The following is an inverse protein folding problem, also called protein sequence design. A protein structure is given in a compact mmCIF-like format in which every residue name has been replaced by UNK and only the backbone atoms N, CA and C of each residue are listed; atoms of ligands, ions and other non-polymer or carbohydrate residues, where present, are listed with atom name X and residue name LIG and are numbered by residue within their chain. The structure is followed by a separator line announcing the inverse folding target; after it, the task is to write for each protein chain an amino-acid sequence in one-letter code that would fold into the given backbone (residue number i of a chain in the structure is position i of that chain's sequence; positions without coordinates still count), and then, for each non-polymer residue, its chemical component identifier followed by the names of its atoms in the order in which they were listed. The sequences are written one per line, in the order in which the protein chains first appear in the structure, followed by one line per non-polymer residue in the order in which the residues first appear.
data_IF_687693081428
#
_entry.id   IF_687693081428
#
_cell.length_a   1.000
_cell.length_b   1.000
_cell.length_c   1.000
_cell.angle_alpha   90.00
_cell.angle_beta   90.00
_cell.angle_gamma   90.00
#
_symmetry.space_group_name_H-M   'P 1'
#
loop_
_entity.id
_entity.type
_entity.pdbx_description
1 polymer ?
#
# COMPACT_ATOMS: atom_id res chain seq x y z
N UNK A 1 -11.53 31.73 1.59
CA UNK A 1 -10.30 31.71 2.55
C UNK A 1 -9.44 30.61 2.89
N UNK A 2 -8.52 30.12 2.89
CA UNK A 2 -7.97 28.95 3.42
C UNK A 2 -7.28 29.28 4.96
N UNK A 3 -8.13 28.98 6.12
CA UNK A 3 -7.40 28.95 7.13
C UNK A 3 -6.50 28.62 7.66
N UNK A 4 -5.46 29.35 8.14
CA UNK A 4 -4.22 28.60 8.37
C UNK A 4 -4.22 27.57 9.45
N UNK A 5 -3.47 25.90 9.06
CA UNK A 5 -4.05 24.98 9.73
C UNK A 5 -2.39 24.64 10.10
N UNK A 6 -2.14 25.13 11.48
CA UNK A 6 -0.59 25.11 12.04
C UNK A 6 -0.61 23.23 11.49
N UNK A 7 -1.67 22.71 12.54
CA UNK A 7 -1.81 20.73 12.59
C UNK A 7 -1.17 20.46 11.58
N UNK A 8 -1.42 20.90 9.89
CA UNK A 8 -1.11 20.46 8.94
C UNK A 8 0.02 19.79 8.35
N UNK A 9 1.34 20.70 9.24
CA UNK A 9 2.78 21.07 9.37
C UNK A 9 3.22 19.53 10.54
N UNK A 10 1.96 18.46 11.25
CA UNK A 10 2.52 17.90 11.97
C UNK A 10 3.36 16.68 11.02
N UNK A 11 2.60 15.94 10.25
CA UNK A 11 3.44 15.48 9.51
C UNK A 11 4.08 15.33 8.48
N UNK A 12 4.45 16.28 7.75
CA UNK A 12 5.63 16.81 6.91
C UNK A 12 6.98 16.86 8.29
N UNK A 13 6.47 17.35 9.61
CA UNK A 13 7.50 17.72 10.48
C UNK A 13 7.63 15.87 10.87
N UNK A 14 7.32 14.96 10.98
CA UNK A 14 7.25 13.95 11.15
C UNK A 14 8.07 12.83 10.46
N UNK A 15 7.49 13.33 9.46
CA UNK A 15 8.50 12.24 8.20
C UNK A 15 9.64 12.96 7.84
N UNK A 16 9.96 13.94 8.54
CA UNK A 16 11.53 14.39 8.45
C UNK A 16 12.47 14.67 9.78
N UNK A 17 11.48 13.22 10.94
CA UNK A 17 12.23 12.92 12.40
C UNK A 17 12.05 13.64 12.94
N UNK A 18 11.86 15.39 13.06
CA UNK A 18 11.60 16.44 13.70
C UNK A 18 10.31 16.14 15.27
N UNK A 19 9.89 15.22 15.20
CA UNK A 19 8.62 14.78 15.84
C UNK A 19 8.98 13.37 16.32
N UNK A 20 10.24 13.09 16.27
CA UNK A 20 10.35 11.53 16.96
C UNK A 20 10.20 11.23 18.66
N UNK A 21 10.69 12.05 19.44
CA UNK A 21 10.42 12.43 20.37
C UNK A 21 9.12 12.19 20.91
N UNK A 22 8.17 12.59 19.79
CA UNK A 22 6.52 12.58 20.38
C UNK A 22 5.99 11.00 20.92
N UNK A 23 5.05 10.39 21.64
CA UNK A 23 4.49 9.38 21.73
C UNK A 23 3.32 9.34 20.58
N UNK A 24 3.37 8.50 19.73
CA UNK A 24 2.59 7.71 18.41
C UNK A 24 1.32 8.21 19.07
N UNK A 25 0.69 7.64 20.25
CA UNK A 25 -0.64 8.30 20.93
C UNK A 25 -0.81 9.37 20.08
N UNK A 26 0.00 10.89 20.95
CA UNK A 26 -0.16 12.19 20.88
C UNK A 26 -0.17 12.62 19.21
N UNK A 27 0.87 11.52 18.40
CA UNK A 27 1.14 12.53 17.08
C UNK A 27 -0.02 12.22 16.41
N UNK A 28 -0.67 10.38 16.45
CA UNK A 28 -1.73 10.12 15.51
C UNK A 28 -3.26 11.29 16.00
N UNK A 29 -3.10 11.94 17.22
CA UNK A 29 -4.73 12.78 17.75
C UNK A 29 -4.04 13.98 16.44
N UNK A 30 -3.09 14.71 16.45
CA UNK A 30 -2.50 15.57 16.23
C UNK A 30 -3.10 15.86 14.69
N UNK A 31 -2.29 14.56 13.78
CA UNK A 31 -2.57 14.29 12.47
C UNK A 31 -4.03 13.70 12.53
N UNK A 32 -5.01 13.12 13.06
CA UNK A 32 -6.45 13.08 12.61
C UNK A 32 -6.82 14.54 13.12
N UNK A 33 -6.88 15.02 13.88
CA UNK A 33 -7.15 16.30 13.69
C UNK A 33 -7.50 17.42 12.75
N UNK A 34 -5.74 17.03 12.27
CA UNK A 34 -5.04 17.91 11.29
C UNK A 34 -6.11 17.49 10.28
N UNK A 35 -6.54 16.28 9.79
CA UNK A 35 -7.50 16.09 8.08
C UNK A 35 -8.87 16.14 8.57
N UNK A 36 -9.11 15.36 9.58
CA UNK A 36 -10.34 15.39 9.72
C UNK A 36 -11.38 16.29 10.61
N UNK A 37 -10.59 17.48 11.15
CA UNK A 37 -11.25 18.14 11.87
C UNK A 37 -12.07 17.67 13.27
N UNK A 38 -11.46 16.88 13.42
CA UNK A 38 -12.23 16.08 14.75
C UNK A 38 -11.45 15.07 16.09
N UNK A 39 -11.78 15.24 17.15
CA UNK A 39 -10.79 14.63 17.99
C UNK A 39 -10.88 13.17 17.14
N UNK A 40 -9.85 12.29 17.69
CA UNK A 40 -9.34 10.90 17.46
C UNK A 40 -10.11 9.85 18.71
N UNK A 41 -11.14 9.48 18.54
CA UNK A 41 -11.57 8.69 19.57
C UNK A 41 -10.98 7.44 19.88
N UNK A 42 -10.47 7.01 20.55
CA UNK A 42 -9.54 5.71 20.78
C UNK A 42 -10.38 5.37 21.85
N UNK A 43 -11.60 4.80 22.30
CA UNK A 43 -11.88 4.08 22.96
C UNK A 43 -13.38 3.96 23.10
N UNK A 44 -13.81 4.48 21.75
CA UNK A 44 -14.85 3.43 20.79
C UNK A 44 -14.97 4.40 19.63
N UNK A 45 -13.55 3.63 18.74
CA UNK A 45 -13.47 3.66 17.05
C UNK A 45 -14.51 3.33 16.29
N UNK A 46 -15.51 4.39 15.82
CA UNK A 46 -16.31 3.58 15.03
C UNK A 46 -15.82 4.19 13.31
N UNK A 47 -15.27 4.69 12.69
CA UNK A 47 -15.33 4.81 11.52
C UNK A 47 -13.83 4.00 11.39
N UNK A 48 -13.59 3.69 9.82
CA UNK A 48 -12.55 2.95 9.26
C UNK A 48 -11.34 3.67 9.76
N UNK A 49 -10.99 5.39 9.91
CA UNK A 49 -9.70 5.83 9.62
C UNK A 49 -9.87 5.92 11.44
N UNK A 50 -10.39 5.69 11.98
CA UNK A 50 -10.74 5.93 13.50
C UNK A 50 -9.93 4.02 14.06
N UNK A 51 -10.86 3.27 13.38
CA UNK A 51 -10.13 2.04 14.02
C UNK A 51 -8.62 2.06 13.17
N UNK A 52 -8.05 2.61 12.19
CA UNK A 52 -6.64 2.09 11.43
C UNK A 52 -6.08 2.96 12.69
N UNK A 53 -6.31 3.99 13.17
CA UNK A 53 -5.49 4.57 14.28
C UNK A 53 -5.18 3.69 15.46
N UNK A 54 -6.64 3.24 15.82
CA UNK A 54 -6.94 2.47 16.94
C UNK A 54 -5.65 1.13 16.75
N UNK A 55 -5.85 0.09 15.13
CA UNK A 55 -4.66 -0.99 15.25
C UNK A 55 -3.11 -0.50 15.31
N UNK A 56 -3.07 1.01 14.64
CA UNK A 56 -1.73 0.89 14.64
C UNK A 56 -0.99 1.33 16.40
N UNK A 57 -2.10 1.56 17.02
CA UNK A 57 -1.57 1.46 18.45
C UNK A 57 -1.64 0.49 19.64
N UNK A 58 -2.65 -0.55 18.95
CA UNK A 58 -3.24 -1.81 20.13
C UNK A 58 -2.95 -3.29 19.53
N UNK A 59 -3.27 -3.24 18.31
CA UNK A 59 -2.91 -4.58 17.18
C UNK A 59 -1.46 -4.71 17.18
N UNK A 60 -1.03 -5.68 17.48
CA UNK A 60 0.74 -6.41 17.66
C UNK A 60 0.48 -7.32 16.94
N UNK A 61 -0.03 -7.75 16.12
CA UNK A 61 0.02 -9.50 15.53
C UNK A 61 1.64 -9.15 15.07
N UNK A 62 2.50 -10.17 15.54
CA UNK A 62 4.12 -9.97 14.86
C UNK A 62 4.14 -9.82 13.03
N UNK A 63 3.27 -11.27 13.14
CA UNK A 63 3.49 -11.32 11.42
C UNK A 63 2.90 -10.47 10.53
N UNK A 64 2.43 -9.42 10.87
CA UNK A 64 2.21 -8.11 10.22
C UNK A 64 3.44 -7.54 9.79
N UNK A 65 4.84 -7.82 10.66
CA UNK A 65 6.31 -7.33 10.21
C UNK A 65 6.16 -7.73 8.92
N UNK A 66 6.38 -9.34 9.30
CA UNK A 66 6.53 -10.00 7.62
C UNK A 66 5.41 -9.59 6.67
N UNK A 67 4.70 -9.52 6.41
CA UNK A 67 3.63 -9.50 5.39
C UNK A 67 3.77 -7.77 4.91
N UNK A 68 4.45 -6.55 5.93
CA UNK A 68 4.39 -5.33 5.33
C UNK A 68 6.49 -5.36 4.68
N UNK A 69 6.58 -6.32 4.40
CA UNK A 69 7.94 -6.37 4.03
C UNK A 69 8.39 -7.17 2.43
N UNK A 70 7.87 -6.25 1.79
CA UNK A 70 8.16 -6.66 0.33
C UNK A 70 8.73 -8.14 -0.59
N UNK A 71 10.05 -7.78 0.41
CA UNK A 71 11.00 -9.27 -0.07
C UNK A 71 10.68 -10.19 1.09
N UNK A 72 10.84 -9.83 1.94
CA UNK A 72 10.22 -10.83 3.48
C UNK A 72 8.98 -12.18 2.94
N UNK A 73 7.84 -10.90 2.62
CA UNK A 73 6.62 -11.49 2.77
C UNK A 73 6.63 -12.92 1.08
N UNK A 74 7.55 -12.59 0.84
CA UNK A 74 7.82 -13.43 -0.78
C UNK A 74 7.65 -15.26 -0.30
N UNK A 75 8.49 -15.32 1.02
CA UNK A 75 8.32 -16.86 1.39
C UNK A 75 7.29 -16.64 2.09
N UNK A 76 6.54 -16.13 2.83
CA UNK A 76 5.39 -16.44 3.56
C UNK A 76 4.25 -16.78 2.33
N UNK A 77 4.29 -15.87 1.06
CA UNK A 77 3.51 -16.29 0.09
C UNK A 77 3.55 -17.08 -1.00
N UNK A 78 4.84 -17.81 -0.93
CA UNK A 78 5.04 -19.26 -1.87
C UNK A 78 4.77 -20.47 -0.72
N UNK A 79 4.58 -20.29 0.18
CA UNK A 79 4.43 -21.11 1.37
C UNK A 79 3.12 -21.05 2.08
N UNK A 80 2.13 -20.13 1.16
CA UNK A 80 0.66 -20.62 2.37
C UNK A 80 -0.48 -20.20 1.02
N UNK A 81 0.56 -19.26 -0.55
CA UNK A 81 -0.61 -19.16 -1.15
C UNK A 81 -0.05 -20.13 -2.46
N UNK A 82 1.13 -19.66 -3.03
CA UNK A 82 1.75 -20.54 -4.02
C UNK A 82 2.90 -19.95 -5.17
N UNK A 83 3.98 -20.28 -5.06
CA UNK A 83 5.02 -19.43 -5.54
C UNK A 83 4.39 -18.77 -7.01
N UNK A 84 3.59 -19.43 -8.03
CA UNK A 84 2.94 -19.00 -8.70
C UNK A 84 2.53 -17.80 -9.30
N UNK A 85 2.05 -17.27 -7.62
CA UNK A 85 1.54 -15.81 -7.93
C UNK A 85 2.80 -14.64 -7.20
N UNK A 86 4.20 -15.37 -7.15
CA UNK A 86 5.41 -14.56 -7.57
C UNK A 86 5.81 -13.81 -8.47
N UNK A 87 5.58 -12.39 -8.84
CA UNK A 87 7.03 -12.08 -9.58
C UNK A 87 7.97 -12.62 -9.57
N UNK A 88 8.58 -13.05 -10.53
CA UNK A 88 9.80 -13.70 -10.33
C UNK A 88 10.60 -12.34 -9.78
N UNK A 89 11.88 -12.63 -9.28
CA UNK A 89 13.04 -12.28 -8.24
C UNK A 89 14.31 -12.20 -9.41
N UNK A 90 14.89 -11.17 -9.81
CA UNK A 90 16.41 -11.45 -11.10
C UNK A 90 17.17 -11.10 -10.16
N UNK A 91 17.06 -10.32 -9.19
CA UNK A 91 18.15 -10.16 -8.13
C UNK A 91 18.03 -9.49 -6.95
N UNK A 92 19.13 -9.84 -5.78
CA UNK A 92 18.91 -9.05 -4.72
C UNK A 92 18.74 -10.36 -3.55
N UNK A 93 19.02 -9.95 -2.18
CA UNK A 93 18.39 -8.55 -1.51
C UNK A 93 19.90 -8.14 -1.41
N UNK A 94 19.44 -7.02 -1.85
CA UNK A 94 21.28 -5.74 -1.24
C UNK A 94 20.73 -4.81 -0.29
N UNK A 95 21.76 -4.56 0.38
CA UNK A 95 21.78 -3.49 1.84
C UNK A 95 22.23 -1.97 1.50
N UNK A 96 23.16 -2.38 0.42
CA UNK A 96 23.68 -0.90 -0.05
C UNK A 96 23.32 -1.01 -2.07
N UNK A 97 23.39 0.56 -2.36
CA UNK A 97 23.62 0.26 -3.73
C UNK A 97 24.77 0.12 -4.86
N UNK A 98 25.55 0.11 -4.12
CA UNK A 98 27.19 -0.68 -4.57
C UNK A 98 27.06 -1.90 -4.68
N UNK A 99 26.15 -2.36 -3.79
CA UNK A 99 26.05 -4.11 -4.58
C UNK A 99 25.63 -4.88 -5.61
N UNK A 100 24.66 -3.72 -6.29
CA UNK A 100 24.36 -4.12 -7.33
C UNK A 100 24.83 -3.79 -8.47
N UNK A 101 24.87 -5.23 -8.92
CA UNK A 101 25.98 -5.71 -10.23
C UNK A 101 24.73 -5.52 -11.55
N UNK A 102 24.70 -4.44 -11.79
CA UNK A 102 23.77 -3.97 -13.30
C UNK A 102 23.56 -4.55 -14.42
N UNK A 103 24.94 -5.37 -14.54
CA UNK A 103 25.35 -6.24 -15.56
C UNK A 103 24.84 -7.57 -15.24
N UNK A 104 24.81 -7.94 -14.40
CA UNK A 104 23.79 -9.21 -14.39
C UNK A 104 22.54 -9.09 -14.30
N UNK A 105 21.85 -7.81 -14.46
CA UNK A 105 20.62 -7.64 -14.36
C UNK A 105 20.21 -7.63 -16.01
N UNK A 106 18.42 -8.40 -16.55
CA UNK A 106 18.01 -8.34 -17.53
C UNK A 106 18.25 -6.82 -18.33
N UNK A 107 18.15 -7.16 -19.55
CA UNK A 107 17.06 -5.80 -20.58
C UNK A 107 16.27 -4.76 -19.28
N UNK A 108 14.89 -5.12 -18.88
CA UNK A 108 14.54 -4.98 -18.50
C UNK A 108 13.56 -5.51 -16.84
N UNK A 109 13.75 -4.50 -15.74
CA UNK A 109 13.16 -4.72 -14.50
C UNK A 109 13.07 -3.51 -13.72
N UNK A 110 12.86 -4.04 -12.45
CA UNK A 110 11.72 -3.10 -11.78
C UNK A 110 12.72 -3.11 -10.39
N UNK A 111 13.75 -2.14 -9.75
CA UNK A 111 14.50 -2.02 -8.37
C UNK A 111 13.52 -1.63 -7.51
N UNK A 112 13.06 -2.64 -6.07
CA UNK A 112 12.43 -1.76 -5.53
C UNK A 112 13.05 -2.04 -4.08
N UNK A 113 12.91 -1.07 -3.05
CA UNK A 113 12.70 -1.01 -1.54
C UNK A 113 11.63 -2.07 -0.86
N UNK A 114 12.17 -2.92 -0.17
CA UNK A 114 11.29 -3.74 0.55
C UNK A 114 10.39 -3.13 1.88
N UNK A 115 10.62 -2.07 1.95
CA UNK A 115 9.84 -0.83 2.65
C UNK A 115 9.56 -0.04 2.18
N UNK A 116 8.01 0.98 2.54
CA UNK A 116 7.48 2.06 2.05
C UNK A 116 7.11 2.00 0.56
N UNK A 117 6.60 2.94 0.39
CA UNK A 117 5.42 2.81 -1.22
C UNK A 117 6.17 4.11 -2.04
N UNK A 118 5.64 3.87 -3.02
CA UNK A 118 6.91 4.42 -4.42
C UNK A 118 8.39 4.54 -4.31
N UNK A 119 8.81 3.47 -3.62
CA UNK A 119 10.32 3.55 -3.85
C UNK A 119 10.73 2.18 -4.66
N UNK A 120 10.50 2.52 -6.20
CA UNK A 120 10.90 1.99 -7.44
C UNK A 120 11.23 2.26 -8.30
N UNK A 121 12.65 1.64 -8.90
CA UNK A 121 12.66 2.38 -10.35
C UNK A 121 12.30 1.62 -11.24
N UNK A 122 11.87 2.00 -12.23
CA UNK A 122 11.36 1.08 -13.18
C UNK A 122 12.55 0.95 -14.46
N UNK A 123 12.99 0.15 -14.84
CA UNK A 123 13.55 -0.02 -16.31
C UNK A 123 13.24 -0.80 -17.62
N UNK A 124 12.62 -0.21 -18.30
CA UNK A 124 12.29 -0.24 -19.41
C UNK A 124 13.00 -0.74 -20.25
N UNK A 125 14.48 -0.17 -20.40
CA UNK A 125 15.66 0.25 -21.60
C UNK A 125 16.28 0.28 -20.67
N UNK A 126 17.86 -0.90 -20.11
CA UNK A 126 18.86 -0.56 -19.35
C UNK A 126 19.72 0.22 -20.18
N UNK A 127 20.02 0.60 -21.30
CA UNK A 127 20.86 1.30 -22.11
C UNK A 127 20.76 3.41 -21.88
N UNK A 128 19.31 2.49 -21.59
CA UNK A 128 19.18 4.90 -21.18
C UNK A 128 18.74 5.17 -19.38
N UNK A 129 19.27 3.48 -18.76
CA UNK A 129 19.28 3.84 -17.51
C UNK A 129 20.42 4.29 -16.91
N UNK A 130 20.35 6.03 -16.32
CA UNK A 130 21.26 7.24 -15.53
C UNK A 130 21.51 5.89 -13.85
N UNK A 131 22.65 5.08 -14.02
CA UNK A 131 22.70 4.01 -12.92
C UNK A 131 23.00 5.37 -12.12
N UNK A 132 24.06 5.98 -11.82
CA UNK A 132 24.58 6.81 -10.96
C UNK A 132 23.38 7.47 -9.96
N UNK A 133 22.57 8.03 -11.07
CA UNK A 133 21.11 8.54 -10.29
C UNK A 133 20.02 7.34 -9.95
N UNK A 134 19.96 6.71 -10.27
CA UNK A 134 19.48 5.15 -9.62
C UNK A 134 20.10 4.80 -8.09
N UNK A 135 21.28 4.43 -7.98
CA UNK A 135 22.54 4.06 -7.07
C UNK A 135 21.52 5.58 -5.93
N UNK A 136 22.21 6.84 -6.38
CA UNK A 136 21.63 7.60 -5.15
C UNK A 136 20.34 7.60 -5.02
N UNK A 137 18.88 7.58 -5.50
CA UNK A 137 17.82 7.19 -5.36
C UNK A 137 17.57 6.08 -4.06
N UNK A 138 18.12 5.02 -4.56
CA UNK A 138 18.11 3.81 -3.54
C UNK A 138 18.94 4.12 -2.29
N UNK A 139 19.67 4.59 -2.58
CA UNK A 139 20.97 4.50 -0.68
C UNK A 139 19.88 5.76 -0.12
N UNK A 140 19.13 6.91 -0.24
CA UNK A 140 18.58 7.66 -0.43
C UNK A 140 17.57 7.20 0.81
N UNK A 141 16.60 6.50 0.00
CA UNK A 141 15.24 5.33 0.29
C UNK A 141 15.83 4.55 1.32
N UNK A 142 16.75 3.65 1.50
CA UNK A 142 17.19 2.71 2.03
C UNK A 142 17.35 3.48 3.74
N UNK A 143 17.60 4.68 3.95
CA UNK A 143 18.16 5.90 5.09
C UNK A 143 16.46 6.11 5.46
N UNK A 144 15.10 5.97 4.31
CA UNK A 144 14.34 6.67 5.17
C UNK A 144 13.44 5.62 6.10
N UNK A 145 12.94 6.05 7.35
CA UNK A 145 12.17 5.03 8.20
C UNK A 145 10.35 5.82 7.55
N UNK A 146 9.98 4.73 7.13
CA UNK A 146 8.62 4.71 6.76
C UNK A 146 7.82 4.63 8.00
N UNK A 147 8.51 4.35 9.40
CA UNK A 147 7.17 4.66 10.57
C UNK A 147 6.96 5.39 10.95
N UNK A 148 8.01 6.74 10.70
CA UNK A 148 7.95 8.02 11.62
C UNK A 148 6.58 9.26 10.41
N UNK A 149 6.51 8.42 9.17
CA UNK A 149 5.92 9.26 8.46
C UNK A 149 3.84 9.15 9.10
N UNK A 150 3.55 7.82 9.53
CA UNK A 150 2.02 7.50 9.88
C UNK A 150 2.19 6.77 11.16
N UNK A 151 3.22 6.34 12.23
CA UNK A 151 3.46 5.78 12.80
C UNK A 151 2.61 4.14 12.89
N UNK A 152 3.13 3.60 11.88
CA UNK A 152 2.79 1.86 11.26
C UNK A 152 4.08 1.10 11.76
N UNK A 153 4.13 1.07 12.95
CA UNK A 153 4.85 -0.04 13.98
C UNK A 153 5.32 -1.13 13.24
N UNK A 154 4.55 -1.94 12.58
CA UNK A 154 5.81 -3.02 11.95
C UNK A 154 6.44 -2.87 10.95
N UNK A 155 6.82 -1.36 10.47
CA UNK A 155 7.98 -0.83 9.55
C UNK A 155 8.87 -0.08 10.63
N UNK A 156 8.60 -0.21 11.57
CA UNK A 156 9.80 0.34 13.02
C UNK A 156 11.19 -0.29 13.23
N UNK A 157 11.40 -1.58 12.69
CA UNK A 157 12.21 -2.18 13.44
C UNK A 157 12.72 -2.80 11.68
N UNK A 158 11.95 -2.48 10.90
CA UNK A 158 12.29 -3.47 9.21
C UNK A 158 13.66 -3.19 9.01
N UNK A 159 14.50 -4.18 8.48
CA UNK A 159 15.46 -3.87 8.05
C UNK A 159 15.64 -3.73 6.36
N UNK A 160 16.15 -2.50 5.72
CA UNK A 160 15.95 -1.84 4.53
C UNK A 160 16.87 -2.73 3.54
N UNK A 161 16.50 -2.92 2.66
CA UNK A 161 17.10 -3.59 1.71
C UNK A 161 16.57 -3.64 -0.02
N UNK A 162 17.16 -3.59 -1.07
CA UNK A 162 17.16 -3.27 -2.69
C UNK A 162 17.08 -4.70 -3.27
N UNK A 163 16.00 -5.13 -3.82
CA UNK A 163 15.51 -6.20 -4.82
C UNK A 163 15.03 -5.95 -6.35
N UNK A 164 15.89 -6.91 -7.21
CA UNK A 164 15.21 -6.70 -8.07
C UNK A 164 13.84 -7.75 -8.82
N UNK A 165 12.61 -7.54 -9.49
CA UNK A 165 11.97 -7.82 -9.96
C UNK A 165 11.68 -8.09 -11.73
N UNK A 166 11.44 -8.96 -12.19
CA UNK A 166 11.09 -8.98 -13.54
C UNK A 166 10.08 -7.81 -13.88
N UNK A 167 10.19 -6.90 -15.34
CA UNK A 167 9.19 -5.87 -15.57
C UNK A 167 7.98 -6.58 -16.00
N UNK A 168 6.93 -6.18 -15.49
CA UNK A 168 5.34 -6.69 -16.03
C UNK A 168 4.86 -6.02 -16.57
N UNK A 169 4.04 -5.99 -17.78
CA UNK A 169 3.10 -5.05 -18.80
C UNK A 169 2.17 -6.14 -19.37
N UNK A 170 0.82 -5.76 -18.61
CA UNK A 170 -0.49 -6.35 -19.33
C UNK A 170 -0.72 -6.24 -21.08
N UNK A 171 -0.30 -6.99 -22.19
CA UNK A 171 -0.21 -6.53 -23.39
C UNK A 171 -1.47 -5.72 -24.45
N UNK A 172 -2.75 -6.16 -23.29
CA UNK A 172 -4.35 -5.57 -23.58
C UNK A 172 -3.95 -4.23 -23.16
N UNK A 173 -3.67 -3.79 -22.47
CA UNK A 173 -3.98 -2.92 -21.44
C UNK A 173 -2.49 -1.33 -21.56
N UNK A 174 -1.48 -1.83 -21.67
CA UNK A 174 -0.19 -1.25 -21.92
C UNK A 174 0.23 -0.73 -20.53
N UNK A 175 -0.25 -1.13 -19.27
CA UNK A 175 0.41 -0.53 -18.20
C UNK A 175 -0.18 -2.06 -17.03
N UNK A 176 0.79 -1.91 -16.09
CA UNK A 176 0.81 -2.84 -14.41
C UNK A 176 -0.56 -2.20 -13.98
N UNK A 177 -1.78 -3.05 -14.15
CA UNK A 177 -3.15 -2.50 -13.33
C UNK A 177 -3.19 -3.33 -12.04
N UNK A 178 -3.32 -2.06 -10.78
CA UNK A 178 -3.48 -2.63 -9.26
C UNK A 178 -4.53 -3.18 -8.97
N UNK A 179 -5.22 -4.45 -8.68
CA UNK A 179 -6.46 -4.43 -7.94
C UNK A 179 -6.63 -4.58 -6.35
N UNK A 180 -7.18 -3.66 -5.98
CA UNK A 180 -6.55 -3.91 -4.38
C UNK A 180 -8.32 -4.16 -3.76
N UNK A 181 -8.04 -5.22 -2.99
CA UNK A 181 -9.18 -5.95 -2.53
C UNK A 181 -8.96 -5.23 -0.79
N UNK A 182 -10.13 -4.32 -0.40
CA UNK A 182 -10.18 -3.89 1.06
C UNK A 182 -10.62 -5.71 1.84
N UNK A 183 -9.82 -6.33 2.72
CA UNK A 183 -10.57 -7.49 3.37
C UNK A 183 -10.82 -7.00 5.38
N UNK A 184 -11.83 -7.04 5.09
CA UNK A 184 -12.41 -6.90 6.41
C UNK A 184 -12.49 -8.73 7.35
N UNK A 185 -12.29 -8.88 8.59
CA UNK A 185 -12.02 -10.06 9.18
C UNK A 185 -11.90 -11.33 8.38
N UNK A 186 -11.14 -10.73 7.24
CA UNK A 186 -10.93 -12.49 6.42
C UNK A 186 -11.73 -12.37 5.29
N UNK A 187 -12.38 -11.14 5.03
CA UNK A 187 -13.29 -11.43 3.99
C UNK A 187 -12.94 -10.07 3.00
N UNK A 188 -13.33 -10.18 1.77
CA UNK A 188 -13.08 -9.12 0.64
C UNK A 188 -14.51 -8.37 0.74
N UNK A 189 -14.29 -7.43 1.12
CA UNK A 189 -15.41 -6.41 0.86
C UNK A 189 -15.69 -5.90 -0.29
N UNK A 190 -14.53 -4.87 -0.60
CA UNK A 190 -14.84 -4.36 -2.12
C UNK A 190 -13.54 -4.09 -2.62
N UNK A 191 -13.66 -3.16 -4.29
CA UNK A 191 -12.03 -3.96 -4.44
C UNK A 191 -11.69 -1.92 -5.19
N UNK A 192 -10.75 -1.33 -4.82
CA UNK A 192 -10.42 -0.20 -5.80
C UNK A 192 -9.32 -0.71 -7.05
N UNK A 193 -10.17 -0.06 -8.38
CA UNK A 193 -9.47 -0.15 -9.75
C UNK A 193 -8.93 1.10 -9.64
N UNK A 194 -7.81 1.64 -9.86
CA UNK A 194 -7.18 2.65 -10.18
C UNK A 194 -6.52 2.38 -12.05
N UNK A 195 -7.17 3.43 -12.65
CA UNK A 195 -6.85 3.69 -14.02
C UNK A 195 -5.84 4.98 -14.22
N UNK A 196 -5.04 5.25 -15.34
CA UNK A 196 -4.46 6.12 -15.70
C UNK A 196 -3.18 6.21 -14.57
N UNK A 197 -2.71 5.34 -14.48
CA UNK A 197 -1.30 5.65 -13.32
C UNK A 197 -0.21 5.75 -13.51
N UNK A 198 0.11 5.62 -15.52
CA UNK A 198 1.45 5.82 -15.38
C UNK A 198 1.31 7.06 -16.65
N UNK A 199 0.08 7.66 -17.13
CA UNK A 199 0.36 8.01 -18.11
C UNK A 199 0.03 9.80 -17.27
N UNK A 200 1.13 10.49 -17.80
CA UNK A 200 1.48 11.51 -17.27
C UNK A 200 0.69 13.12 -17.77
N UNK A 201 0.06 12.90 -18.80
CA UNK A 201 -0.84 13.67 -19.76
C UNK A 201 -2.55 13.21 -19.11
N UNK A 202 -2.45 12.09 -17.99
CA UNK A 202 -4.18 11.59 -17.55
C UNK A 202 -3.93 12.27 -16.26
N UNK A 203 -5.12 12.20 -15.68
CA UNK A 203 -5.56 12.62 -14.31
C UNK A 203 -5.64 10.65 -13.88
N UNK A 204 -5.16 10.44 -12.94
CA UNK A 204 -5.05 8.74 -12.24
C UNK A 204 -6.79 9.68 -11.76
N UNK A 205 -7.45 8.33 -12.14
CA UNK A 205 -8.76 8.14 -11.45
C UNK A 205 -9.13 6.59 -10.44
N UNK A 206 -10.07 6.83 -9.39
CA UNK A 206 -9.72 5.03 -8.71
C UNK A 206 -11.51 4.83 -8.62
N UNK A 207 -11.68 3.81 -8.64
CA UNK A 207 -13.13 3.62 -8.37
C UNK A 207 -13.33 2.26 -7.75
N UNK A 208 -14.14 2.28 -6.70
CA UNK A 208 -14.40 1.23 -6.23
C UNK A 208 -15.84 0.31 -6.39
N UNK A 209 -15.66 -0.78 -5.94
CA UNK A 209 -16.66 -2.13 -6.99
C UNK A 209 -16.81 -2.95 -5.16
N UNK A 210 -18.34 -2.96 -5.15
CA UNK A 210 -18.31 -4.34 -4.71
C UNK A 210 -17.76 -5.68 -4.93
N UNK A 211 -18.21 -6.61 -4.39
CA UNK A 211 -17.33 -8.27 -4.97
C UNK A 211 -18.39 -8.54 -5.51
N UNK A 212 -19.85 -8.28 -6.30
CA UNK A 212 -20.57 -8.64 -7.58
C UNK A 212 -20.14 -7.68 -8.14
N UNK A 213 -19.14 -6.70 -8.46
CA UNK A 213 -18.74 -5.70 -9.44
C UNK A 213 -19.41 -4.67 -9.59
N UNK A 214 -20.53 -4.17 -8.83
CA UNK A 214 -20.99 -3.10 -9.00
C UNK A 214 -20.21 -1.53 -8.67
N UNK A 215 -20.59 -0.59 -9.24
CA UNK A 215 -19.73 0.45 -8.77
C UNK A 215 -20.79 0.81 -7.45
N UNK A 216 -19.58 1.27 -6.36
CA UNK A 216 -20.14 2.03 -5.41
C UNK A 216 -19.79 3.36 -5.24
N UNK A 217 -20.71 3.92 -4.57
CA UNK A 217 -20.85 5.46 -4.53
C UNK A 217 -20.43 6.05 -3.55
N UNK A 218 -19.29 5.79 -3.98
CA UNK A 218 -18.01 6.52 -2.86
C UNK A 218 -16.18 6.83 -3.58
N UNK A 219 -15.58 7.42 -3.12
CA UNK A 219 -14.05 7.61 -3.96
C UNK A 219 -13.44 8.53 -2.30
N UNK A 220 -12.31 8.02 -2.85
CA UNK A 220 -11.25 8.99 -1.74
C UNK A 220 -10.50 9.83 -2.31
N UNK A 221 -9.50 9.45 -2.23
CA UNK A 221 -8.25 10.54 -3.38
C UNK A 221 -8.06 10.68 -4.60
N UNK A 222 -8.79 10.15 -5.38
CA UNK A 222 -8.45 10.15 -6.87
C UNK A 222 -10.30 10.36 -7.18
N UNK A 223 -10.16 11.20 -8.16
CA UNK A 223 -11.76 10.96 -8.45
C UNK A 223 -12.15 9.65 -9.77
N UNK A 224 -13.46 9.56 -9.84
CA UNK A 224 -13.67 8.20 -10.72
C UNK A 224 -13.82 9.15 -11.28
N UNK A 225 -13.03 7.48 -12.71
CA UNK A 225 -13.19 7.51 -14.24
C UNK A 225 -14.71 7.83 -15.17
N UNK A 226 -14.66 8.68 -15.46
CA UNK A 226 -15.64 9.24 -16.89
C UNK A 226 -16.21 8.17 -17.38
N UNK A 227 -15.44 7.15 -18.15
CA UNK A 227 -16.04 5.76 -18.02
C UNK A 227 -15.53 4.45 -17.01
N UNK A 228 -16.89 4.02 -16.56
CA UNK A 228 -16.56 2.65 -15.73
C UNK A 228 -16.00 1.89 -16.04
N UNK A 229 -14.66 1.51 -15.66
CA UNK A 229 -13.31 0.27 -15.96
C UNK A 229 -14.10 -1.09 -16.07
N UNK A 230 -13.99 -1.81 -17.23
CA UNK A 230 -14.39 -2.86 -17.28
C UNK A 230 -14.00 -4.00 -16.14
N UNK A 231 -14.97 -5.12 -16.03
CA UNK A 231 -14.98 -5.88 -14.79
C UNK A 231 -13.45 -7.24 -15.30
N UNK A 232 -12.59 -6.91 -14.78
CA UNK A 232 -11.05 -7.83 -15.11
C UNK A 232 -11.60 -9.50 -15.02
N UNK A 233 -10.79 -9.91 -16.18
CA UNK A 233 -11.59 -11.57 -16.25
C UNK A 233 -11.07 -12.55 -15.13
N UNK A 234 -10.75 -12.17 -14.36
CA UNK A 234 -10.13 -13.02 -13.54
C UNK A 234 -10.27 -12.70 -11.91
N UNK A 235 -11.72 -11.69 -12.31
CA UNK A 235 -12.43 -10.77 -10.93
C UNK A 235 -12.13 -11.87 -9.52
N UNK A 236 -12.94 -12.84 -10.10
CA UNK A 236 -13.34 -13.82 -9.17
C UNK A 236 -12.48 -14.82 -8.52
N UNK A 237 -11.37 -15.09 -9.65
CA UNK A 237 -10.14 -15.98 -8.82
C UNK A 237 -8.98 -14.97 -8.22
N UNK A 238 -9.44 -13.96 -8.64
CA UNK A 238 -8.83 -12.84 -7.97
C UNK A 238 -9.28 -12.19 -6.17
N UNK A 239 -10.57 -12.43 -5.78
CA UNK A 239 -11.49 -12.40 -4.63
C UNK A 239 -11.15 -13.65 -3.88
N UNK A 240 -11.16 -14.36 -4.17
CA UNK A 240 -11.15 -16.18 -3.41
C UNK A 240 -9.59 -15.74 -3.33
N UNK A 241 -8.59 -15.75 -3.76
CA UNK A 241 -7.07 -15.39 -3.27
C UNK A 241 -7.24 -14.19 -2.62
N UNK A 242 -7.54 -13.13 -2.20
CA UNK A 242 -7.69 -12.39 -1.58
C UNK A 242 -8.43 -12.50 -0.57
N UNK A 243 -9.66 -13.39 -0.32
CA UNK A 243 -9.94 -14.03 0.91
C UNK A 243 -9.05 -15.26 1.40
N UNK A 244 -8.63 -15.83 0.96
CA UNK A 244 -7.10 -16.79 1.48
C UNK A 244 -6.18 -15.79 2.23
N UNK A 245 -5.82 -14.86 1.27
CA UNK A 245 -4.79 -14.12 1.73
C UNK A 245 -4.87 -13.06 3.25
N UNK A 246 -6.28 -13.16 3.21
CA UNK A 246 -6.64 -12.63 4.56
C UNK A 246 -7.06 -12.50 5.73
N UNK A 247 -7.58 -14.22 5.49
CA UNK A 247 -7.98 -15.17 6.46
C UNK A 247 -7.17 -14.76 7.49
N UNK A 248 -7.95 -14.65 8.69
CA UNK A 248 -7.23 -14.54 10.39
C UNK A 248 -6.93 -12.60 10.47
N UNK A 249 -6.88 -11.77 9.44
CA UNK A 249 -6.84 -10.33 9.50
C UNK A 249 -7.65 -9.31 9.95
N UNK A 250 -7.83 -8.33 10.99
CA UNK A 250 -8.90 -7.61 10.90
C UNK A 250 -9.80 -7.22 10.35
N UNK A 251 -8.18 -6.74 9.23
CA UNK A 251 -8.23 -5.30 8.19
C UNK A 251 -6.99 -5.47 7.52
N UNK A 252 -6.73 -5.38 6.47
CA UNK A 252 -5.73 -5.81 5.40
C UNK A 252 -6.53 -5.34 4.10
N UNK A 253 -5.72 -4.81 3.09
CA UNK A 253 -6.06 -4.30 2.06
C UNK A 253 -4.72 -5.45 1.13
N UNK A 254 -5.19 -6.20 -0.12
CA UNK A 254 -4.59 -6.80 -0.85
C UNK A 254 -4.55 -6.32 -2.07
N UNK A 255 -3.21 -6.05 -2.79
CA UNK A 255 -2.87 -5.97 -3.56
C UNK A 255 -2.66 -6.88 -4.71
N UNK A 256 -2.78 -7.27 -6.03
CA UNK A 256 -3.27 -8.15 -6.79
C UNK A 256 -2.74 -6.95 -8.22
N UNK A 257 -2.03 -7.87 -9.48
CA UNK A 257 -1.76 -7.56 -10.42
C UNK A 257 -2.36 -8.97 -11.42
N UNK A 258 -3.22 -8.61 -12.81
CA UNK A 258 -3.79 -9.50 -13.86
C UNK A 258 -2.93 -9.33 -15.08
N UNK A 259 -2.36 -9.86 -15.25
CA UNK A 259 -1.18 -9.85 -16.53
C UNK A 259 -1.12 -10.73 -17.38
N UNK A 260 -1.19 -10.46 -18.67
CA UNK A 260 -1.66 -11.54 -19.78
C UNK A 260 -2.86 -13.06 -19.13
N UNK A 261 -3.44 -12.48 -18.27
CA UNK A 261 -4.44 -13.70 -17.74
C UNK A 261 -3.97 -14.68 -16.73
N UNK A 262 -2.61 -14.08 -16.07
CA UNK A 262 -1.86 -14.84 -14.91
C UNK A 262 -2.00 -13.90 -13.55
N UNK A 263 -2.50 -14.16 -12.43
CA UNK A 263 -2.40 -12.86 -11.08
C UNK A 263 -1.42 -13.10 -10.56
N UNK A 264 -0.78 -12.30 -10.12
CA UNK A 264 0.18 -11.70 -9.50
C UNK A 264 -0.23 -11.26 -8.21
N UNK A 265 0.98 -11.54 -6.94
CA UNK A 265 0.70 -11.13 -6.08
C UNK A 265 1.56 -9.24 -6.21
N UNK A 266 1.17 -8.61 -5.50
CA UNK A 266 1.25 -6.99 -5.50
C UNK A 266 2.23 -6.66 -4.03
N UNK A 267 1.13 -6.33 -2.91
CA UNK A 267 1.80 -6.47 -1.48
C UNK A 267 0.33 -6.15 -0.15
N UNK A 268 0.71 -6.50 0.86
CA UNK A 268 -0.07 -6.56 1.92
C UNK A 268 0.23 -5.00 2.30
N UNK A 269 -1.43 -4.38 3.17
CA UNK A 269 -1.44 -2.89 3.02
C UNK A 269 -2.08 -3.02 4.54
N UNK A 270 -1.86 -2.79 5.80
CA UNK A 270 -3.06 -3.11 6.85
C UNK A 270 -3.44 -1.48 7.06
N UNK A 271 -2.56 -0.46 6.48
CA UNK A 271 -2.93 0.97 6.48
C UNK A 271 -3.31 1.73 5.66
N UNK A 272 -3.96 1.53 4.92
CA UNK A 272 -4.48 2.24 3.35
C UNK A 272 -4.18 3.69 4.04
N UNK A 273 -3.92 4.63 3.20
CA UNK A 273 -3.37 6.40 3.10
C UNK A 273 -3.01 6.44 4.57
N UNK A 274 -2.56 5.36 5.45
CA UNK A 274 -1.98 5.80 6.91
C UNK A 274 -3.32 6.09 7.69
N UNK A 275 -4.50 5.09 7.06
CA UNK A 275 -5.54 5.55 7.90
C UNK A 275 -5.75 7.63 7.82
N UNK A 276 -5.38 8.36 7.04
CA UNK A 276 -6.12 9.57 7.01
C UNK A 276 -6.27 10.19 5.17
N UNK A 277 -7.15 8.87 5.17
CA UNK A 277 -8.06 9.05 3.61
C UNK A 277 -9.16 9.34 3.99
N UNK A 278 -9.70 10.59 3.74
CA UNK A 278 -11.08 10.96 4.24
C UNK A 278 -11.91 10.15 2.57
N UNK A 279 -13.26 9.85 3.01
CA UNK A 279 -14.20 9.07 2.25
C UNK A 279 -15.03 10.14 1.61
N UNK A 280 -15.25 10.67 0.50
CA UNK A 280 -16.13 11.42 -0.52
C UNK A 280 -17.84 10.34 -0.90
N UNK A 281 -18.75 10.57 -0.39
CA UNK A 281 -19.26 11.17 0.90
C UNK A 281 -19.15 10.93 1.96
N UNK A 282 -18.58 11.58 3.55
CA UNK A 282 -17.79 11.11 4.66
C UNK A 282 -18.62 10.08 5.59
N UNK A 283 -19.73 9.67 4.86
CA UNK A 283 -20.29 9.12 5.71
C UNK A 283 -19.71 7.30 5.58
N UNK A 284 -19.11 7.25 4.58
CA UNK A 284 -18.75 5.91 4.19
C UNK A 284 -17.76 5.95 5.11
N UNK A 285 -17.03 6.67 5.45
CA UNK A 285 -15.71 6.27 6.56
C UNK A 285 -16.59 5.43 8.07
N UNK A 286 -17.77 5.93 8.41
CA UNK A 286 -17.81 5.05 9.22
C UNK A 286 -19.22 3.54 8.96
N UNK A 287 -19.77 3.57 7.71
CA UNK A 287 -20.26 2.31 6.95
C UNK A 287 -18.80 1.68 6.88
N UNK A 288 -17.73 1.51 6.57
CA UNK A 288 -16.63 0.98 6.31
C UNK A 288 -15.83 0.64 7.74
N UNK A 289 -16.21 1.53 8.57
CA UNK A 289 -15.27 1.11 9.81
C UNK A 289 -16.27 -0.19 10.40
N UNK A 290 -17.83 0.08 10.45
CA UNK A 290 -18.08 -1.62 10.96
C UNK A 290 -17.99 -2.57 9.82
N UNK A 291 -17.45 -2.55 8.94
CA UNK A 291 -16.73 -4.13 8.78
C UNK A 291 -15.68 -4.62 9.01
N UNK A 292 -14.94 -3.73 10.27
CA UNK A 292 -13.72 -4.11 10.17
C UNK A 292 -13.75 -4.88 12.03
N UNK A 293 -13.53 -6.27 12.62
CA UNK A 293 -13.94 -6.27 13.40
C UNK A 293 -12.45 -6.16 14.49
N UNK A 294 -12.60 -5.01 15.40
CA UNK A 294 -11.54 -4.38 16.22
C UNK A 294 -10.91 -6.06 16.92
N UNK A 295 -9.36 -6.16 17.28
CA UNK A 295 -9.27 -7.47 18.09
C UNK A 295 -9.20 -7.01 19.36
N UNK A 296 -8.85 -8.09 20.27
CA UNK A 296 -8.40 -7.57 21.94
C UNK A 296 -7.03 -6.58 22.09
N UNK A 297 -7.59 -5.73 22.89
CA UNK A 297 -6.62 -4.87 23.23
C UNK A 297 -5.25 -4.97 23.64
N UNK A 298 -4.35 -5.32 22.82
CA UNK A 298 -3.05 -6.07 23.74
C UNK A 298 -2.22 -4.62 24.15
#
# INVERSE_FOLDING_TARGET
MNKWNPLSYVRPLGSRGYLNWMSDKLYLKLCYRAVFHKKLDLENPKTYNEKLQWMKLYDRNPLYCTLVDKFAVRSYVAENVGEEYLIPTVGGPWYNAEEIDFDTLPEQFVLKCNHGSTTNIICKDKSKLDIGKAKAKLDKWLKTSWYWYGREWPYKDLKPCIYAERYMEDEEVGELRDYKFFCFGGKPEFMLLSTDRGDESKQTCGDFFDMEFHHLPFRKKHPNAQVQPAKPRNFEKMRELAARMSKELPAVRIDLYDVNGRIYFGEYTFFSGSGFGPFYPGQWDEKVGQLIPLPPKK
#
